data_IF_578829753398
#
_entry.id   IF_578829753398
#
_cell.length_a   1.000
_cell.length_b   1.000
_cell.length_c   1.000
_cell.angle_alpha   90.00
_cell.angle_beta   90.00
_cell.angle_gamma   90.00
#
_symmetry.space_group_name_H-M   'P 1'
#
loop_
_entity.id
_entity.type
_entity.pdbx_description
1 polymer ?
#
# COMPACT_ATOMS: atom_id res chain seq x y z
N UNK A 1 -37.69 -3.45 -20.59
CA UNK A 1 -37.17 -2.37 -19.89
C UNK A 1 -36.83 -2.36 -18.77
N UNK A 2 -38.05 -2.26 -17.85
CA UNK A 2 -38.40 -2.22 -16.40
C UNK A 2 -37.41 -3.70 -15.71
N UNK A 3 -37.35 -4.68 -16.30
CA UNK A 3 -36.67 -5.54 -15.60
C UNK A 3 -34.66 -5.23 -15.99
N UNK A 4 -34.88 -4.63 -17.12
CA UNK A 4 -32.98 -4.25 -17.56
C UNK A 4 -32.39 -3.43 -16.28
N UNK A 5 -33.43 -2.22 -16.37
CA UNK A 5 -33.58 -1.64 -14.85
C UNK A 5 -33.34 -1.89 -13.48
N UNK A 6 -33.84 -2.73 -13.14
CA UNK A 6 -33.58 -3.68 -12.24
C UNK A 6 -32.44 -3.91 -12.19
N UNK A 7 -32.32 -5.28 -12.83
CA UNK A 7 -30.92 -5.73 -12.96
C UNK A 7 -29.77 -5.16 -13.06
N UNK A 8 -29.63 -3.57 -13.45
CA UNK A 8 -28.66 -2.85 -13.48
C UNK A 8 -28.60 -2.58 -12.28
N UNK A 9 -29.34 -1.62 -11.24
CA UNK A 9 -29.59 -0.99 -10.20
C UNK A 9 -28.95 -2.32 -9.21
N UNK A 10 -29.39 -3.60 -9.26
CA UNK A 10 -29.21 -4.55 -7.92
C UNK A 10 -27.41 -5.00 -8.32
N UNK A 11 -26.87 -5.14 -9.78
CA UNK A 11 -25.85 -5.77 -10.39
C UNK A 11 -24.40 -4.32 -9.46
N UNK A 12 -24.83 -2.94 -9.67
CA UNK A 12 -24.07 -1.94 -8.91
C UNK A 12 -24.22 -1.98 -7.31
N UNK A 13 -25.38 -2.51 -7.25
CA UNK A 13 -25.24 -2.36 -5.45
C UNK A 13 -24.50 -3.44 -4.81
N UNK A 14 -24.83 -4.85 -5.70
CA UNK A 14 -23.80 -6.04 -5.77
C UNK A 14 -22.44 -5.32 -5.60
N UNK A 15 -21.88 -4.78 -6.14
CA UNK A 15 -20.49 -4.80 -6.55
C UNK A 15 -20.18 -3.68 -5.49
N UNK A 16 -21.41 -2.57 -5.15
CA UNK A 16 -20.39 -1.55 -3.85
C UNK A 16 -20.68 -2.76 -2.29
N UNK A 17 -21.21 -3.98 -2.13
CA UNK A 17 -21.19 -4.49 -1.05
C UNK A 17 -19.87 -5.65 -1.26
N UNK A 18 -18.93 -5.69 -2.44
CA UNK A 18 -18.08 -6.74 -2.43
C UNK A 18 -16.89 -6.44 -1.67
N UNK A 19 -16.23 -6.83 -0.52
CA UNK A 19 -15.01 -7.05 0.13
C UNK A 19 -13.69 -7.21 -0.14
N UNK A 20 -12.74 -7.01 0.51
CA UNK A 20 -11.84 -7.57 -0.42
C UNK A 20 -11.27 -7.40 -1.76
N UNK A 21 -12.00 -6.07 -2.53
CA UNK A 21 -11.76 -5.74 -3.69
C UNK A 21 -10.78 -4.73 -3.55
N UNK A 22 -9.77 -4.64 -4.60
CA UNK A 22 -8.61 -4.19 -4.67
C UNK A 22 -9.33 -2.15 -5.26
N UNK A 23 -8.34 -1.06 -4.47
CA UNK A 23 -8.85 0.29 -4.99
C UNK A 23 -8.49 0.30 -6.78
N UNK A 24 -9.59 1.34 -7.33
CA UNK A 24 -9.58 1.57 -8.45
C UNK A 24 -8.30 2.10 -8.75
N UNK A 25 -7.93 2.55 -10.09
CA UNK A 25 -7.17 3.25 -10.55
C UNK A 25 -6.73 4.47 -10.21
N UNK A 26 -7.72 5.58 -10.32
CA UNK A 26 -7.71 6.94 -10.01
C UNK A 26 -7.29 6.72 -8.24
N UNK A 27 -7.95 5.69 -7.59
CA UNK A 27 -7.43 6.13 -6.22
C UNK A 27 -6.02 5.90 -6.00
N UNK A 28 -5.84 4.49 -6.25
CA UNK A 28 -4.20 4.38 -6.26
C UNK A 28 -3.25 5.63 -6.78
N UNK A 29 -3.51 6.28 -7.86
CA UNK A 29 -2.55 7.47 -7.92
C UNK A 29 -2.96 8.16 -6.75
N UNK A 30 -3.99 8.67 -6.34
CA UNK A 30 -4.07 9.73 -5.63
C UNK A 30 -3.11 9.34 -4.66
N UNK A 31 -3.54 8.17 -4.20
CA UNK A 31 -2.33 7.08 -2.78
C UNK A 31 -0.96 7.62 -3.03
N UNK A 32 -0.82 7.20 -4.42
CA UNK A 32 0.52 7.25 -4.68
C UNK A 32 1.27 8.72 -4.49
N UNK A 33 0.60 9.39 -5.19
CA UNK A 33 0.76 10.49 -5.37
C UNK A 33 0.79 11.77 -3.66
N UNK A 34 -0.11 11.23 -3.16
CA UNK A 34 -0.01 11.64 -1.63
C UNK A 34 0.94 10.97 -0.94
N UNK A 35 1.48 9.99 -1.08
CA UNK A 35 2.64 9.21 -0.17
C UNK A 35 4.12 9.81 -0.32
N UNK A 36 4.44 9.77 -1.86
CA UNK A 36 5.87 10.45 -2.16
C UNK A 36 5.86 11.65 -2.23
N UNK A 37 6.68 12.62 -1.53
CA UNK A 37 6.70 14.11 -1.26
C UNK A 37 8.07 14.61 -2.05
N UNK A 38 9.21 13.10 -2.59
CA UNK A 38 10.00 13.71 -3.12
C UNK A 38 11.24 14.05 -1.79
N UNK A 39 11.25 14.12 -0.91
CA UNK A 39 12.15 14.34 0.73
C UNK A 39 11.96 13.57 0.97
N UNK A 40 11.51 13.04 2.03
CA UNK A 40 10.96 12.17 3.05
C UNK A 40 10.79 10.80 2.62
N UNK A 41 10.05 10.66 1.62
CA UNK A 41 9.45 9.57 0.62
C UNK A 41 9.46 9.47 -0.23
N UNK A 42 10.81 9.17 -1.02
CA UNK A 42 11.28 9.54 -2.62
C UNK A 42 10.92 8.48 -3.52
N UNK A 43 10.10 7.39 -3.65
CA UNK A 43 9.33 6.14 -3.86
C UNK A 43 8.20 5.26 -3.46
N UNK A 44 7.11 4.62 -4.18
CA UNK A 44 7.05 3.67 -3.48
C UNK A 44 7.58 2.21 -4.03
N UNK A 45 7.89 1.45 -3.17
CA UNK A 45 8.49 0.17 -3.83
C UNK A 45 7.07 -1.04 -4.25
N UNK A 46 6.20 -1.44 -2.80
CA UNK A 46 4.98 -2.23 -3.19
C UNK A 46 3.62 -1.11 -2.42
N UNK A 47 2.89 -1.27 -3.09
CA UNK A 47 1.38 -0.72 -2.52
C UNK A 47 0.45 -2.30 -2.63
N UNK A 48 -0.18 -2.16 -1.86
CA UNK A 48 -1.64 -3.20 -1.90
C UNK A 48 -2.97 -2.51 -1.23
N UNK A 49 -3.41 -2.43 -1.62
CA UNK A 49 -4.81 -1.78 -1.22
C UNK A 49 -6.01 -2.84 -1.05
N UNK A 50 -7.09 -2.80 -0.35
CA UNK A 50 -7.78 -3.84 0.09
C UNK A 50 -9.50 -2.89 0.19
N UNK A 51 -10.37 -2.84 -0.04
CA UNK A 51 -11.91 -2.84 0.18
C UNK A 51 -12.01 -3.86 1.97
N UNK A 52 -12.17 -3.28 2.84
CA UNK A 52 -12.84 -4.01 4.02
C UNK A 52 -14.22 -3.60 4.11
N UNK A 53 -14.58 -2.45 3.77
CA UNK A 53 -16.37 -2.14 3.33
C UNK A 53 -16.45 -1.21 2.64
N UNK A 54 -17.63 -0.73 2.08
CA UNK A 54 -17.81 0.26 1.15
C UNK A 54 -16.74 1.36 1.15
N UNK A 55 -16.60 2.34 2.41
CA UNK A 55 -16.25 3.27 3.28
C UNK A 55 -15.12 3.34 3.93
N UNK A 56 -14.34 1.71 3.54
CA UNK A 56 -13.16 1.91 4.18
C UNK A 56 -12.11 1.05 3.35
N UNK A 57 -10.80 1.38 3.26
CA UNK A 57 -9.76 0.89 2.34
C UNK A 57 -9.04 0.96 3.35
N UNK A 58 -7.71 -0.36 3.51
CA UNK A 58 -6.80 -0.58 3.66
C UNK A 58 -5.92 -0.36 2.94
N UNK A 59 -4.92 0.63 3.06
CA UNK A 59 -3.49 1.10 1.90
C UNK A 59 -2.44 0.28 2.79
N UNK A 60 -1.55 -0.83 2.54
CA UNK A 60 -0.80 -1.30 2.65
C UNK A 60 0.62 -1.07 1.49
N UNK A 61 2.11 -0.30 2.21
CA UNK A 61 2.71 -0.12 1.04
C UNK A 61 4.28 0.19 1.79
N UNK A 62 5.13 -0.14 1.02
CA UNK A 62 6.34 -0.25 1.57
C UNK A 62 6.96 0.55 0.40
N UNK A 63 7.69 1.80 1.25
CA UNK A 63 7.94 2.88 0.96
C UNK A 63 9.54 3.08 0.97
N UNK A 64 10.44 3.87 -0.17
CA UNK A 64 12.12 4.04 0.06
C UNK A 64 11.89 5.44 1.00
N UNK A 65 12.60 5.09 1.88
CA UNK A 65 13.45 6.37 2.74
C UNK A 65 14.93 6.72 2.72
N UNK A 66 15.19 7.62 2.92
CA UNK A 66 16.51 8.07 3.33
C UNK A 66 17.90 6.77 4.02
N UNK A 67 18.71 6.15 3.73
CA UNK A 67 19.66 5.61 4.11
C UNK A 67 20.15 6.69 5.76
N UNK A 68 19.94 8.07 5.37
CA UNK A 68 20.50 8.67 6.32
C UNK A 68 19.72 8.97 7.26
N UNK A 69 18.84 9.08 7.14
CA UNK A 69 17.48 9.08 8.04
C UNK A 69 17.51 8.61 9.40
N UNK A 70 17.11 9.45 10.62
CA UNK A 70 16.62 8.41 11.89
C UNK A 70 15.81 7.74 11.91
N UNK A 71 15.37 6.81 13.08
CA UNK A 71 14.26 5.96 13.39
C UNK A 71 13.35 7.31 13.10
N UNK A 72 13.49 8.30 14.29
CA UNK A 72 12.26 9.15 14.30
C UNK A 72 12.04 10.23 13.40
N UNK A 73 12.58 10.69 12.39
CA UNK A 73 12.65 11.20 10.96
C UNK A 73 12.07 10.22 10.31
N UNK A 74 12.47 9.09 10.54
CA UNK A 74 11.21 8.12 8.99
C UNK A 74 10.00 7.86 9.83
N UNK A 75 9.91 7.64 11.32
CA UNK A 75 8.41 7.76 12.39
C UNK A 75 7.70 9.02 11.46
N UNK A 76 8.45 10.29 12.02
CA UNK A 76 7.36 11.37 10.98
C UNK A 76 7.19 11.50 9.56
N UNK A 77 8.10 10.73 8.78
CA UNK A 77 7.44 11.12 7.40
C UNK A 77 6.86 10.12 7.34
N UNK A 78 6.82 8.54 8.04
CA UNK A 78 5.66 8.11 7.85
C UNK A 78 3.74 8.60 8.23
N UNK A 79 3.78 9.75 9.42
CA UNK A 79 2.91 9.67 10.04
C UNK A 79 2.30 11.00 9.45
N UNK A 80 3.31 11.82 8.71
CA UNK A 80 2.95 13.16 7.44
C UNK A 80 2.60 12.58 6.19
N UNK A 81 3.02 11.23 5.45
CA UNK A 81 2.37 10.27 4.43
C UNK A 81 1.01 9.70 4.76
N UNK A 82 0.63 9.45 5.92
CA UNK A 82 -0.28 8.65 6.49
C UNK A 82 -1.62 10.15 6.69
N UNK A 83 -1.30 11.18 6.67
CA UNK A 83 -2.29 12.87 6.90
C UNK A 83 -2.65 12.37 5.59
N UNK A 84 -1.36 12.73 4.71
CA UNK A 84 -1.60 13.62 3.31
C UNK A 84 -2.91 12.54 2.47
N UNK A 85 -2.45 11.10 2.67
CA UNK A 85 -3.13 10.01 1.87
C UNK A 85 -4.52 10.45 2.30
N UNK A 86 -4.75 10.37 4.02
CA UNK A 86 -5.96 10.09 4.40
C UNK A 86 -7.01 11.56 4.19
N UNK A 87 -6.24 12.51 3.92
CA UNK A 87 -6.46 14.03 3.18
C UNK A 87 -7.03 13.76 1.65
N UNK A 88 -6.29 13.44 0.81
CA UNK A 88 -6.60 12.93 -0.07
C UNK A 88 -7.67 11.76 -0.96
N UNK A 89 -7.32 10.60 0.03
CA UNK A 89 -8.34 9.06 -0.20
C UNK A 89 -9.11 9.65 1.56
N UNK A 90 -10.05 10.01 1.66
CA UNK A 90 -10.83 9.70 3.13
C UNK A 90 -11.28 8.50 3.82
N UNK A 91 -11.40 7.61 2.62
CA UNK A 91 -11.80 6.28 2.79
C UNK A 91 -10.81 5.11 3.58
N UNK A 92 -9.51 5.95 3.39
CA UNK A 92 -8.49 5.55 3.66
C UNK A 92 -8.05 5.22 5.23
N UNK A 93 -8.87 4.61 5.84
CA UNK A 93 -8.57 4.62 7.37
C UNK A 93 -7.99 3.69 7.91
N UNK A 94 -7.08 2.58 7.01
CA UNK A 94 -6.24 2.09 8.11
C UNK A 94 -5.20 1.68 6.77
N UNK A 95 -4.21 2.44 7.44
CA UNK A 95 -2.83 2.67 6.15
C UNK A 95 -1.40 2.29 7.66
N UNK A 96 -0.55 1.23 6.65
CA UNK A 96 0.32 0.60 7.10
C UNK A 96 1.44 1.06 6.17
N UNK A 97 2.59 1.75 6.52
CA UNK A 97 3.77 2.06 5.73
C UNK A 97 5.16 1.56 6.05
N UNK A 98 5.58 0.86 5.33
CA UNK A 98 6.78 -0.35 5.86
C UNK A 98 7.82 0.90 5.19
N UNK A 99 8.83 1.44 5.66
CA UNK A 99 9.96 1.98 5.38
C UNK A 99 10.96 0.92 5.17
N UNK A 100 11.71 1.12 3.92
CA UNK A 100 12.81 0.63 3.50
C UNK A 100 13.82 1.20 2.66
N UNK A 101 14.96 0.96 3.17
CA UNK A 101 16.21 1.78 1.85
C UNK A 101 16.18 0.90 0.72
N UNK A 102 16.05 2.14 -0.35
CA UNK A 102 16.27 1.36 -2.01
C UNK A 102 17.44 1.41 -1.89
N UNK A 103 17.69 0.29 -2.58
CA UNK A 103 18.40 -0.04 -3.46
C UNK A 103 18.45 -0.32 -5.12
N UNK A 104 18.80 -0.02 -6.25
CA UNK A 104 19.02 -0.81 -7.53
C UNK A 104 19.34 -2.21 -7.34
N UNK A 105 20.16 -2.30 -6.85
CA UNK A 105 20.80 -3.49 -7.01
C UNK A 105 19.51 -4.47 -6.35
N UNK A 106 19.13 -4.23 -5.39
CA UNK A 106 17.77 -5.28 -4.83
C UNK A 106 16.14 -5.73 -5.69
N UNK A 107 16.18 -3.92 -6.40
CA UNK A 107 15.27 -4.51 -7.51
C UNK A 107 15.51 -5.03 -8.83
N UNK A 108 17.23 -5.35 -8.85
CA UNK A 108 17.06 -5.92 -10.16
C UNK A 108 16.97 -7.20 -9.69
N UNK A 109 16.79 -7.84 -8.43
CA UNK A 109 17.01 -9.40 -7.94
C UNK A 109 15.56 -9.81 -8.17
N UNK A 110 14.64 -8.94 -8.23
CA UNK A 110 12.88 -9.06 -8.35
C UNK A 110 12.55 -10.26 -7.16
N UNK A 111 11.12 -10.49 -6.46
CA UNK A 111 10.99 -11.51 -5.69
C UNK A 111 11.59 -12.91 -6.18
N UNK A 112 12.28 -13.57 -5.16
CA UNK A 112 12.75 -14.74 -5.37
C UNK A 112 11.66 -16.12 -5.47
N UNK A 113 11.59 -16.26 -6.83
CA UNK A 113 10.23 -17.42 -6.75
C UNK A 113 10.63 -18.54 -5.57
N UNK A 114 11.72 -18.51 -5.60
CA UNK A 114 12.04 -20.07 -4.42
C UNK A 114 11.95 -19.62 -2.99
N UNK A 115 11.99 -17.96 -2.75
CA UNK A 115 11.72 -17.36 -0.69
C UNK A 115 10.73 -18.33 -0.48
N UNK A 116 10.84 -20.05 0.30
CA UNK A 116 9.88 -20.58 0.95
C UNK A 116 9.79 -19.71 2.33
N UNK A 117 8.47 -19.24 3.08
CA UNK A 117 8.64 -18.76 3.97
C UNK A 117 8.52 -19.73 4.98
N UNK A 118 9.65 -19.65 5.88
CA UNK A 118 10.19 -20.29 6.85
C UNK A 118 11.08 -21.38 7.24
N UNK A 119 11.84 -21.24 5.96
CA UNK A 119 13.47 -22.17 6.17
C UNK A 119 14.07 -21.72 7.13
N UNK A 120 14.97 -22.43 7.57
CA UNK A 120 15.81 -21.91 8.58
C UNK A 120 17.16 -21.16 7.93
N UNK A 121 17.26 -19.94 8.59
CA UNK A 121 18.50 -19.19 8.64
C UNK A 121 19.33 -20.00 8.77
N UNK A 122 20.39 -19.97 8.04
CA UNK A 122 21.52 -21.03 7.81
C UNK A 122 22.73 -20.24 8.80
N UNK A 123 22.19 -18.82 9.62
CA UNK A 123 23.22 -18.43 10.17
C UNK A 123 23.51 -18.13 11.23
N UNK A 124 22.97 -18.91 11.70
CA UNK A 124 22.89 -19.80 13.62
C UNK A 124 23.86 -20.99 13.60
N UNK A 125 25.41 -20.69 13.42
CA UNK A 125 25.92 -21.43 14.14
C UNK A 125 27.18 -21.43 13.66
N UNK A 126 28.25 -20.66 14.61
CA UNK A 126 29.77 -20.06 14.49
C UNK A 126 29.98 -19.84 15.54
N UNK A 127 30.87 -20.08 16.53
CA UNK A 127 31.51 -19.88 17.52
C UNK A 127 32.40 -18.10 17.36
#
# INVERSE_FOLDING_TARGET
>A
VLLVCIALVLAAETKSLLLGEAAGLDVIKKIEAATVDGASVTRIIHMRTLHLGPEELLVAAKIAVRHDDTAAEVATAIDAAEDRIRTAVPIARVIYLEPDIYSETEAAKGPDPLATPGGPNPHVGGH
#
